data_IF_729404654695
#
_entry.id   IF_729404654695
#
_cell.length_a   1.000
_cell.length_b   1.000
_cell.length_c   1.000
_cell.angle_alpha   90.00
_cell.angle_beta   90.00
_cell.angle_gamma   90.00
#
_symmetry.space_group_name_H-M   'P 1'
#
loop_
_entity.id
_entity.type
_entity.pdbx_description
1 polymer ?
#
# COMPACT_ATOMS: atom_id res chain seq x y z
N UNK A 1 23.21 38.85 -14.71
CA UNK A 1 23.02 37.47 -15.19
C UNK A 1 22.14 37.20 -13.74
N UNK A 2 21.08 37.04 -14.08
CA UNK A 2 20.08 36.46 -13.24
C UNK A 2 19.93 35.08 -13.51
N UNK A 3 20.20 34.25 -12.55
CA UNK A 3 19.61 32.79 -12.35
C UNK A 3 18.47 32.67 -12.21
N UNK A 4 17.83 31.56 -13.30
CA UNK A 4 16.64 31.23 -13.51
C UNK A 4 16.59 29.61 -12.28
N UNK A 5 15.49 29.99 -11.79
CA UNK A 5 15.66 29.15 -11.02
C UNK A 5 15.11 27.59 -11.54
N UNK A 6 15.94 26.21 -11.07
CA UNK A 6 15.57 25.01 -11.58
C UNK A 6 14.45 24.48 -11.66
N UNK A 7 13.56 24.36 -13.07
CA UNK A 7 12.12 23.57 -13.02
C UNK A 7 12.24 22.39 -12.14
N UNK A 8 11.00 22.52 -11.14
CA UNK A 8 11.02 21.24 -10.27
C UNK A 8 9.90 20.38 -10.99
N UNK A 9 11.04 19.23 -11.38
CA UNK A 9 10.83 18.12 -12.22
C UNK A 9 9.17 17.75 -11.52
N UNK A 10 8.06 17.28 -11.87
CA UNK A 10 7.27 16.62 -11.62
C UNK A 10 7.55 15.18 -11.43
N UNK A 11 7.70 15.00 -9.79
CA UNK A 11 7.56 13.42 -9.68
C UNK A 11 6.40 12.25 -9.73
N UNK A 12 6.95 11.53 -10.71
CA UNK A 12 5.94 10.96 -11.19
C UNK A 12 4.71 10.22 -10.05
N UNK A 13 3.23 10.70 -10.12
CA UNK A 13 2.57 9.84 -9.33
C UNK A 13 2.65 8.93 -9.65
N UNK A 14 3.27 7.92 -8.22
CA UNK A 14 3.16 6.54 -8.33
C UNK A 14 1.55 6.06 -7.52
N UNK A 15 0.73 5.36 -8.35
CA UNK A 15 -0.45 4.96 -7.77
C UNK A 15 -0.43 3.74 -7.38
N UNK A 16 -0.75 3.42 -6.24
CA UNK A 16 -0.78 1.81 -5.75
C UNK A 16 -2.07 1.45 -5.14
N UNK A 17 -1.75 -0.31 -5.64
CA UNK A 17 -3.13 -0.46 -5.11
C UNK A 17 -2.55 -1.66 -4.06
N UNK A 18 -3.98 -1.57 -2.79
CA UNK A 18 -3.43 -2.55 -1.60
C UNK A 18 -4.67 -3.45 -1.95
N UNK A 19 -4.27 -5.06 -1.53
CA UNK A 19 -4.77 -5.69 -1.59
C UNK A 19 -4.79 -6.54 0.10
N UNK A 20 -6.03 -6.69 0.25
CA UNK A 20 -6.44 -7.01 1.73
C UNK A 20 -7.45 -8.74 1.29
N UNK A 21 -6.90 -9.67 2.17
CA UNK A 21 -7.73 -11.19 2.30
C UNK A 21 -7.73 -11.24 3.75
N UNK A 22 -9.43 -11.63 4.04
CA UNK A 22 -9.74 -11.95 5.36
C UNK A 22 -9.81 -13.68 5.35
N UNK A 23 -8.97 -14.24 5.99
CA UNK A 23 -9.21 -15.18 6.13
C UNK A 23 -9.72 -15.84 7.52
N UNK A 24 -10.05 -17.43 8.08
CA UNK A 24 -10.68 -17.69 9.40
C UNK A 24 -9.87 -17.21 10.67
N UNK A 25 -7.88 -17.41 10.43
CA UNK A 25 -6.78 -17.03 11.37
C UNK A 25 -6.45 -16.15 10.67
N UNK A 26 -6.16 -15.67 9.61
CA UNK A 26 -4.84 -14.88 9.78
C UNK A 26 -5.65 -13.65 8.16
N UNK A 27 -5.63 -12.39 8.47
CA UNK A 27 -5.55 -11.25 7.56
C UNK A 27 -4.65 -10.92 6.61
N UNK A 28 -4.38 -11.13 5.39
CA UNK A 28 -2.97 -11.13 4.88
C UNK A 28 -3.07 -9.41 4.09
N UNK A 29 -2.07 -8.72 3.74
CA UNK A 29 -2.31 -7.71 2.90
C UNK A 29 -1.25 -7.21 2.14
N UNK A 30 -1.21 -6.65 0.62
CA UNK A 30 -0.04 -6.56 -0.13
C UNK A 30 -0.26 -5.11 -0.83
N UNK A 31 0.97 -4.73 -0.50
CA UNK A 31 0.89 -3.03 -1.70
C UNK A 31 1.76 -3.49 -2.75
N UNK A 32 1.02 -2.96 -3.92
CA UNK A 32 1.60 -3.18 -5.44
C UNK A 32 1.22 -1.76 -6.26
N UNK A 33 2.48 -1.55 -6.60
CA UNK A 33 2.74 -0.80 -8.00
C UNK A 33 2.24 -1.03 -8.78
N UNK A 34 1.03 0.48 -8.98
CA UNK A 34 0.02 0.31 -10.28
C UNK A 34 0.61 -0.54 -11.89
N UNK A 35 1.61 0.66 -11.61
CA UNK A 35 2.27 0.49 -13.10
C UNK A 35 2.93 -0.58 -13.87
N UNK A 36 3.35 -0.96 -12.34
CA UNK A 36 4.78 -2.16 -12.82
C UNK A 36 4.06 -3.57 -12.46
N UNK A 37 2.61 -3.78 -12.18
CA UNK A 37 2.45 -5.14 -11.36
C UNK A 37 3.04 -5.11 -10.44
N UNK A 38 4.34 -5.00 -9.50
CA UNK A 38 5.45 -4.99 -8.51
C UNK A 38 4.74 -5.09 -7.00
N UNK A 39 4.79 -6.46 -6.83
CA UNK A 39 4.38 -6.29 -5.18
C UNK A 39 5.51 -5.41 -4.40
N UNK A 40 5.26 -4.54 -3.55
CA UNK A 40 6.24 -3.20 -3.06
C UNK A 40 6.43 -3.93 -1.02
N UNK A 41 5.31 -4.65 -0.80
CA UNK A 41 5.00 -4.89 1.01
C UNK A 41 4.17 -6.21 0.80
N UNK A 42 4.68 -7.14 2.14
CA UNK A 42 3.65 -7.55 2.86
C UNK A 42 3.25 -7.60 3.55
N UNK A 43 2.07 -7.71 4.20
CA UNK A 43 1.47 -7.60 5.96
C UNK A 43 0.81 -8.99 6.29
N UNK A 44 0.92 -9.26 7.57
CA UNK A 44 -0.16 -10.30 7.85
C UNK A 44 -0.56 -10.34 9.16
N UNK A 45 -1.52 -10.22 9.55
CA UNK A 45 -2.21 -10.04 11.30
C UNK A 45 -3.97 -11.38 11.34
N UNK A 46 -3.69 -11.44 12.94
CA UNK A 46 -4.91 -12.30 13.39
C UNK A 46 -6.07 -12.01 12.81
N UNK A 47 -6.83 -12.57 12.06
CA UNK A 47 -8.00 -11.89 11.97
C UNK A 47 -8.58 -11.98 13.24
N UNK A 48 -9.46 -10.91 13.52
CA UNK A 48 -10.40 -10.62 14.54
C UNK A 48 -11.67 -10.41 13.79
N UNK A 49 -12.02 -12.14 14.30
CA UNK A 49 -13.48 -12.23 13.41
C UNK A 49 -15.19 -11.28 14.12
N UNK A 50 -14.65 -11.19 15.12
CA UNK A 50 -15.88 -10.09 15.76
C UNK A 50 -15.66 -8.65 15.29
N UNK A 51 -14.57 -8.50 14.41
CA UNK A 51 -14.54 -7.27 13.78
C UNK A 51 -13.22 -7.12 12.95
N UNK A 52 -14.18 -7.37 11.94
CA UNK A 52 -13.09 -7.51 10.43
C UNK A 52 -11.82 -6.40 10.06
N UNK A 53 -12.55 -5.38 10.75
CA UNK A 53 -11.81 -3.86 10.63
C UNK A 53 -10.68 -3.87 11.38
N UNK A 54 -10.70 -4.28 12.28
CA UNK A 54 -9.41 -4.28 13.37
C UNK A 54 -8.15 -5.26 12.40
N UNK A 55 -8.93 -6.75 12.42
CA UNK A 55 -7.75 -7.28 11.72
C UNK A 55 -6.93 -6.94 10.27
N UNK A 56 -8.44 -5.93 9.33
CA UNK A 56 -7.57 -4.94 8.27
C UNK A 56 -6.49 -4.03 8.61
N UNK A 57 -6.99 -2.92 9.61
CA UNK A 57 -5.92 -2.59 9.72
C UNK A 57 -5.03 -2.77 10.39
N UNK A 58 -4.75 -4.10 11.50
CA UNK A 58 -3.69 -4.18 11.52
C UNK A 58 -2.98 -4.91 10.43
N UNK A 59 -3.23 -5.41 9.49
CA UNK A 59 -2.27 -5.68 8.36
C UNK A 59 -2.06 -5.26 7.87
N UNK A 60 -2.41 -3.71 7.67
CA UNK A 60 -2.02 -2.02 6.58
C UNK A 60 -0.76 -1.67 7.48
#
# INVERSE_FOLDING_TARGET
MVRVPATLTPMSTCTYLIGVDTGGTYTDCAVIEAQGHRVLARAKAITTKGDLAIGVTEAL
#
